data_IF_286347748823
#
_entry.id   IF_286347748823
#
_cell.length_a   1.000
_cell.length_b   1.000
_cell.length_c   1.000
_cell.angle_alpha   90.00
_cell.angle_beta   90.00
_cell.angle_gamma   90.00
#
_symmetry.space_group_name_H-M   'P 1'
#
loop_
_entity.id
_entity.type
_entity.pdbx_description
1 polymer ?
#
# COMPACT_ATOMS: atom_id res chain seq x y z
N UNK A 1 21.82 -1.33 -8.27
CA UNK A 1 20.86 -0.07 -8.22
C UNK A 1 20.06 -1.11 -6.64
N UNK A 2 19.55 0.26 -6.02
CA UNK A 2 18.91 -0.20 -4.61
C UNK A 2 17.20 0.52 -4.87
N UNK A 3 16.91 -0.74 -3.87
CA UNK A 3 15.30 -0.73 -3.88
C UNK A 3 14.54 0.18 -2.77
N UNK A 4 14.01 1.07 -3.25
CA UNK A 4 13.02 1.62 -2.63
C UNK A 4 12.10 1.74 -2.70
N UNK A 5 11.17 1.99 -1.52
CA UNK A 5 9.76 1.54 -0.30
C UNK A 5 9.27 3.05 -0.33
N UNK A 6 8.44 3.96 -0.67
CA UNK A 6 7.45 4.57 -0.12
C UNK A 6 6.08 3.89 0.87
N UNK A 7 6.23 4.38 1.84
CA UNK A 7 4.82 3.86 2.79
C UNK A 7 4.44 4.76 3.44
N UNK A 8 3.01 4.80 2.95
CA UNK A 8 2.23 6.09 3.48
C UNK A 8 0.97 5.57 4.84
N UNK A 9 1.14 6.25 5.90
CA UNK A 9 0.53 5.70 6.66
C UNK A 9 -0.14 7.20 7.15
N UNK A 10 -1.39 6.87 8.13
CA UNK A 10 -2.30 8.13 8.59
C UNK A 10 -3.52 7.79 9.05
N UNK A 11 -4.62 8.32 9.49
CA UNK A 11 -5.96 7.79 10.04
C UNK A 11 -6.46 7.76 8.59
N UNK A 12 -7.64 6.63 9.20
CA UNK A 12 -8.69 6.36 7.80
C UNK A 12 -8.99 8.17 7.43
N UNK A 13 -9.44 8.41 5.87
CA UNK A 13 -9.49 9.61 5.00
C UNK A 13 -8.71 10.62 5.48
N UNK A 14 -7.50 10.56 5.55
CA UNK A 14 -6.24 11.23 5.42
C UNK A 14 -5.84 11.50 4.43
N UNK A 15 -6.27 11.13 3.12
CA UNK A 15 -5.89 11.03 1.95
C UNK A 15 -4.88 10.23 1.15
N UNK A 16 -4.67 8.93 1.88
CA UNK A 16 -3.68 7.94 1.39
C UNK A 16 -3.63 7.71 0.44
N UNK A 17 -5.12 7.10 -0.25
CA UNK A 17 -5.52 6.22 -1.38
C UNK A 17 -5.21 7.54 -2.27
N UNK A 18 -5.89 8.56 -2.63
CA UNK A 18 -6.12 9.51 -3.45
C UNK A 18 -4.86 10.23 -3.39
N UNK A 19 -3.56 10.28 -2.72
CA UNK A 19 -2.24 10.51 -2.74
C UNK A 19 -1.75 9.49 -3.98
N UNK A 20 -1.92 8.53 -3.58
CA UNK A 20 -1.11 7.78 -4.31
C UNK A 20 -1.61 7.36 -5.65
N UNK A 21 -3.01 7.63 -6.19
CA UNK A 21 -4.05 7.70 -7.17
C UNK A 21 -3.44 8.44 -8.19
N UNK A 22 -3.14 10.11 -7.16
CA UNK A 22 -2.92 10.97 -8.16
C UNK A 22 -1.67 11.19 -8.06
N UNK A 23 -0.22 10.54 -7.59
CA UNK A 23 0.90 10.55 -7.83
C UNK A 23 1.00 9.06 -9.42
N UNK A 24 -0.21 8.38 -9.35
CA UNK A 24 0.35 7.89 -10.66
C UNK A 24 -0.59 7.73 -11.60
N UNK A 25 -1.25 9.00 -11.64
CA UNK A 25 -2.16 9.20 -12.77
C UNK A 25 -1.48 9.47 -14.43
N UNK A 26 -1.94 8.60 -15.33
CA UNK A 26 -1.69 8.60 -16.52
C UNK A 26 -0.53 7.93 -16.76
N UNK A 27 -0.51 6.96 -15.32
CA UNK A 27 0.54 5.86 -15.85
C UNK A 27 -0.30 4.69 -15.70
N UNK A 28 0.24 3.53 -16.56
CA UNK A 28 -0.43 2.77 -17.09
C UNK A 28 0.13 1.37 -15.65
N UNK A 29 -1.49 1.19 -15.15
CA UNK A 29 -1.58 0.41 -13.87
C UNK A 29 -2.26 -0.95 -14.12
N UNK A 30 -1.38 -2.37 -14.33
CA UNK A 30 -2.42 -3.78 -13.85
C UNK A 30 -2.16 -4.16 -12.74
N UNK A 31 -3.35 -4.95 -12.38
CA UNK A 31 -4.05 -5.60 -11.38
C UNK A 31 -3.44 -7.00 -11.82
N UNK A 32 -3.02 -7.32 -10.18
CA UNK A 32 -2.04 -8.44 -10.93
C UNK A 32 -2.28 -9.49 -8.99
N UNK A 33 -1.88 -10.59 -9.06
CA UNK A 33 -1.76 -11.46 -7.94
C UNK A 33 -0.88 -13.03 -7.64
N UNK A 34 -0.82 -12.55 -6.67
CA UNK A 34 0.53 -13.77 -6.41
C UNK A 34 -0.14 -14.66 -4.93
N UNK A 35 -1.01 -15.58 -5.43
CA UNK A 35 -1.33 -16.64 -4.06
C UNK A 35 -2.10 -15.64 -3.93
N UNK A 36 -2.51 -15.41 -2.58
CA UNK A 36 -3.44 -14.51 -2.03
C UNK A 36 -3.20 -12.85 -2.01
N UNK A 37 -2.21 -12.56 -2.49
CA UNK A 37 -1.80 -11.21 -2.39
C UNK A 37 -2.18 -10.91 -3.56
N UNK A 38 -2.83 -9.48 -3.71
CA UNK A 38 -3.05 -8.44 -4.93
C UNK A 38 -1.93 -7.51 -4.99
N UNK A 39 -1.66 -7.30 -5.88
CA UNK A 39 -0.79 -6.08 -6.00
C UNK A 39 -1.09 -5.58 -7.49
N UNK A 40 -0.79 -4.01 -7.61
CA UNK A 40 -0.78 -3.39 -8.81
C UNK A 40 0.71 -2.72 -9.36
N UNK A 41 0.62 -3.22 -10.99
CA UNK A 41 1.87 -3.41 -11.42
C UNK A 41 1.64 -2.30 -12.17
N UNK A 42 3.05 -0.96 -12.22
CA UNK A 42 3.41 -0.18 -12.99
C UNK A 42 4.46 0.14 -13.84
N UNK A 43 4.80 0.52 -14.84
CA UNK A 43 6.09 0.56 -15.22
C UNK A 43 7.36 1.12 -14.17
N UNK A 44 8.25 0.47 -13.58
CA UNK A 44 9.43 0.76 -12.82
C UNK A 44 8.78 -0.12 -11.18
N UNK A 45 7.86 -0.49 -10.92
CA UNK A 45 7.68 -0.44 -9.66
C UNK A 45 5.86 -1.59 -9.52
N UNK A 46 5.88 -1.59 -8.36
CA UNK A 46 4.55 -2.09 -7.89
C UNK A 46 4.09 -1.49 -6.49
N UNK A 47 2.26 -1.43 -6.13
CA UNK A 47 2.07 -1.24 -5.12
C UNK A 47 1.38 -2.28 -4.42
N UNK A 48 1.42 -2.69 -3.13
CA UNK A 48 0.81 -3.53 -2.35
C UNK A 48 0.01 -3.45 -2.47
N UNK A 49 -1.61 -3.89 -2.43
CA UNK A 49 -2.96 -4.08 -2.52
C UNK A 49 -3.80 -3.83 -3.68
N UNK A 50 -5.25 -3.37 -3.14
CA UNK A 50 -6.21 -3.29 -4.32
C UNK A 50 -6.51 -2.04 -4.24
N UNK A 51 -7.46 -1.65 -5.37
CA UNK A 51 -8.36 -1.13 -5.17
C UNK A 51 -9.61 -0.90 -5.23
N UNK A 52 -9.99 -1.18 -3.67
CA UNK A 52 -11.41 -1.69 -3.40
C UNK A 52 -11.86 -0.94 -2.32
N UNK A 53 -13.13 -0.01 -2.93
CA UNK A 53 -13.50 1.02 -2.31
C UNK A 53 -14.79 0.27 -0.86
N UNK A 54 -14.55 0.40 -0.26
CA UNK A 54 -14.10 2.06 1.04
C UNK A 54 -12.51 2.00 1.12
N UNK A 55 -11.79 0.41 0.84
CA UNK A 55 -10.67 0.32 1.76
C UNK A 55 -9.67 0.08 -0.04
N UNK A 56 -8.53 0.53 0.48
CA UNK A 56 -7.56 0.21 -0.59
C UNK A 56 -6.14 0.47 -0.11
N UNK A 57 -5.14 -0.31 -0.91
CA UNK A 57 -3.56 -0.35 -0.94
C UNK A 57 -3.94 -1.49 0.39
N UNK A 58 -3.22 -1.60 1.14
CA UNK A 58 -2.75 -2.40 2.25
C UNK A 58 -4.03 -2.91 3.02
N UNK A 59 -5.00 -1.88 3.12
CA UNK A 59 -5.87 -2.54 3.89
C UNK A 59 -7.00 -3.71 2.84
N UNK A 60 -7.26 -3.55 1.68
CA UNK A 60 -7.50 -4.42 1.32
C UNK A 60 -7.08 -5.64 0.81
N UNK A 61 -6.14 -6.21 1.56
CA UNK A 61 -5.32 -7.46 1.62
C UNK A 61 -6.04 -8.15 2.97
N UNK A 62 -5.97 -9.27 2.46
CA UNK A 62 -6.36 -10.49 3.97
C UNK A 62 -5.33 -10.25 5.08
N UNK A 63 -6.45 -10.61 6.29
CA UNK A 63 -5.76 -10.52 7.74
C UNK A 63 -4.18 -11.07 7.80
N UNK A 64 -4.38 -12.24 7.09
CA UNK A 64 -2.85 -13.56 7.31
C UNK A 64 -2.40 -12.86 6.46
N UNK A 65 -2.13 -12.14 5.36
CA UNK A 65 -1.14 -11.60 4.60
C UNK A 65 0.47 -11.66 4.81
N UNK A 66 1.01 -10.91 5.67
CA UNK A 66 2.14 -10.36 6.25
C UNK A 66 3.06 -11.54 6.09
N UNK A 67 3.04 -12.90 6.12
CA UNK A 67 3.83 -14.10 6.20
C UNK A 67 4.25 -14.15 4.57
N UNK A 68 3.36 -14.11 3.73
CA UNK A 68 3.24 -14.34 2.34
C UNK A 68 3.99 -12.90 1.72
N UNK A 69 3.32 -11.56 2.27
CA UNK A 69 4.10 -10.45 1.61
C UNK A 69 5.99 -10.58 1.45
N UNK A 70 6.04 -10.91 2.90
CA UNK A 70 7.30 -10.61 3.53
C UNK A 70 8.00 -11.99 2.57
N UNK A 71 8.07 -13.25 2.38
CA UNK A 71 7.73 -14.12 1.79
C UNK A 71 8.42 -13.99 0.06
N UNK A 72 7.15 -13.20 -0.57
CA UNK A 72 7.47 -12.75 -1.91
C UNK A 72 8.16 -11.67 -1.59
N UNK A 73 8.81 -10.84 -1.57
CA UNK A 73 9.72 -9.39 -1.63
C UNK A 73 11.64 -10.74 -1.10
N UNK A 74 11.16 -11.43 -0.78
CA UNK A 74 12.54 -11.82 -0.24
C UNK A 74 12.53 -12.42 -1.53
N UNK A 75 12.08 -13.51 -1.99
CA UNK A 75 12.23 -14.67 -2.54
C UNK A 75 12.47 -13.81 -4.15
N UNK A 76 11.02 -13.58 -4.68
CA UNK A 76 10.49 -14.00 -6.34
C UNK A 76 10.66 -12.62 -6.47
N UNK A 77 10.21 -11.39 -6.10
CA UNK A 77 9.93 -9.85 -6.35
C UNK A 77 11.21 -9.26 -7.41
N UNK A 78 10.85 -9.35 -8.54
CA UNK A 78 11.85 -8.64 -9.35
C UNK A 78 11.75 -7.60 -9.83
N UNK A 79 10.92 -6.42 -8.45
CA UNK A 79 11.06 -5.16 -8.36
C UNK A 79 11.87 -4.14 -7.46
N UNK A 80 12.41 -3.23 -8.12
CA UNK A 80 12.99 -2.42 -6.98
C UNK A 80 12.44 -0.94 -6.87
N UNK A 81 11.10 -0.96 -7.34
CA UNK A 81 10.25 0.42 -6.55
C UNK A 81 8.77 -0.20 -6.05
N UNK A 82 8.83 -0.03 -5.07
CA UNK A 82 7.44 -0.38 -3.87
C UNK A 82 6.91 0.64 -3.54
N UNK A 83 5.50 0.70 -3.68
CA UNK A 83 4.23 2.09 -2.73
C UNK A 83 3.76 0.93 -2.23
N UNK A 84 2.90 1.42 -1.17
CA UNK A 84 2.14 1.23 0.04
C UNK A 84 1.31 1.82 0.46
N UNK A 85 0.59 1.73 0.81
CA UNK A 85 -0.46 2.73 2.06
C UNK A 85 -1.70 1.73 2.96
N UNK A 86 -1.42 2.41 4.20
CA UNK A 86 -2.78 1.77 4.85
C UNK A 86 -2.46 1.06 6.46
N UNK A 87 -2.98 0.15 6.96
CA UNK A 87 -2.49 -0.17 8.42
C UNK A 87 -2.20 -1.65 8.17
N UNK A 88 -2.75 -2.58 7.21
CA UNK A 88 -2.74 -3.61 7.38
C UNK A 88 -1.18 -4.70 7.50
N UNK A 89 -0.20 -3.69 6.92
CA UNK A 89 1.45 -4.10 7.14
C UNK A 89 2.20 -2.72 7.74
N UNK A 90 1.60 -1.83 8.11
CA UNK A 90 2.13 -0.66 8.77
C UNK A 90 2.63 -1.05 10.37
N UNK A 91 3.76 -1.87 10.35
CA UNK A 91 4.03 -2.69 11.66
C UNK A 91 5.63 -2.61 11.58
N UNK A 92 6.36 -2.74 12.72
CA UNK A 92 7.46 -2.85 13.03
C UNK A 92 8.26 -3.84 12.53
N UNK A 93 7.71 -5.24 12.34
CA UNK A 93 8.10 -6.56 12.12
C UNK A 93 8.28 -6.26 10.51
N UNK A 94 7.34 -5.80 9.59
CA UNK A 94 6.81 -5.69 8.18
C UNK A 94 8.27 -4.96 7.99
N UNK A 95 8.04 -3.65 8.77
CA UNK A 95 9.38 -2.24 8.02
C UNK A 95 10.82 -2.98 8.08
N UNK A 96 10.50 -3.83 9.48
CA UNK A 96 12.35 -4.90 10.01
C UNK A 96 12.47 -5.23 8.54
N UNK A 97 11.54 -6.61 8.40
CA UNK A 97 11.60 -7.09 7.04
C UNK A 97 12.19 -6.48 6.00
N UNK A 98 11.55 -5.41 5.74
CA UNK A 98 11.45 -4.50 4.22
C UNK A 98 13.47 -4.28 4.57
N UNK A 99 13.85 -3.57 5.33
CA UNK A 99 15.10 -2.85 5.89
C UNK A 99 16.23 -4.27 5.38
N UNK A 100 15.58 -5.29 6.30
CA UNK A 100 16.70 -6.43 6.48
C UNK A 100 16.77 -7.25 4.51
N UNK A 101 15.93 -7.17 3.91
CA UNK A 101 16.26 -7.69 2.55
C UNK A 101 16.52 -6.44 1.25
N UNK A 102 17.26 -5.21 2.19
CA UNK A 102 17.90 -4.29 1.77
C UNK A 102 17.06 -3.00 1.16
N UNK A 103 15.61 -3.02 0.97
CA UNK A 103 15.02 -1.83 0.74
C UNK A 103 15.18 -0.61 1.69
N UNK A 104 15.47 0.70 0.73
CA UNK A 104 15.30 1.85 1.46
C UNK A 104 14.14 2.02 1.75
N UNK A 105 13.73 2.17 2.62
CA UNK A 105 12.26 2.73 2.98
C UNK A 105 12.12 4.06 4.05
N UNK A 106 10.99 4.32 3.05
CA UNK A 106 10.93 6.02 3.44
C UNK A 106 8.82 5.77 4.18
N UNK A 107 8.61 6.07 5.27
CA UNK A 107 7.48 5.96 6.06
C UNK A 107 6.95 7.36 6.28
N UNK A 108 5.81 7.99 5.18
CA UNK A 108 5.47 9.03 5.38
C UNK A 108 4.43 9.39 6.23
N UNK A 109 3.83 9.60 7.24
CA UNK A 109 3.03 10.10 7.91
C UNK A 109 2.16 10.97 6.93
N UNK A 110 0.56 11.15 6.81
CA UNK A 110 -0.40 12.30 6.53
C UNK A 110 -0.90 12.78 7.44
N UNK A 111 -1.34 13.81 7.55
CA UNK A 111 -1.54 14.90 8.46
C UNK A 111 -3.24 14.89 7.84
N UNK A 112 -3.73 14.78 8.82
CA UNK A 112 -5.56 15.51 8.21
C UNK A 112 -6.24 15.40 9.61
N UNK A 113 -6.69 17.23 9.94
CA UNK A 113 -7.33 17.34 10.87
C UNK A 113 -8.63 16.21 11.21
N UNK A 114 -8.73 15.77 11.82
CA UNK A 114 -9.91 14.70 12.47
C UNK A 114 -11.46 14.69 12.53
N UNK A 115 -11.66 15.98 11.84
CA UNK A 115 -12.85 16.55 11.41
C UNK A 115 -13.18 16.05 9.82
N UNK A 116 -12.08 16.62 9.27
CA UNK A 116 -12.00 16.31 7.96
C UNK A 116 -11.73 15.25 7.88
N UNK A 117 -10.98 14.37 7.87
CA UNK A 117 -11.20 12.63 7.78
C UNK A 117 -12.03 12.23 8.01
N UNK A 118 -12.91 12.43 9.36
CA UNK A 118 -14.13 11.80 9.50
C UNK A 118 -15.20 12.26 8.21
N UNK A 119 -15.29 13.66 7.91
CA UNK A 119 -16.17 13.99 6.81
C UNK A 119 -15.89 13.07 5.61
N UNK A 120 -14.36 13.03 5.46
CA UNK A 120 -14.26 12.52 3.93
C UNK A 120 -14.61 10.77 4.10
N UNK A 121 -14.22 9.96 5.42
CA UNK A 121 -14.76 8.61 5.72
C UNK A 121 -16.57 8.56 5.61
N UNK A 122 -17.36 9.45 5.84
CA UNK A 122 -19.29 9.17 5.81
C UNK A 122 -19.04 9.71 4.19
N UNK A 123 -18.10 10.00 3.41
CA UNK A 123 -18.80 10.45 1.95
C UNK A 123 -18.38 9.09 1.09
N UNK A 124 -17.72 8.26 1.76
CA UNK A 124 -16.83 7.47 0.64
C UNK A 124 -18.55 6.56 0.45
N UNK A 125 -17.66 5.89 -0.74
CA UNK A 125 -18.70 4.82 -1.38
C UNK A 125 -19.17 3.70 -0.73
N UNK A 126 -20.05 3.51 -0.45
CA UNK A 126 -20.56 1.73 0.46
C UNK A 126 -20.50 0.76 -0.53
N UNK A 127 -19.66 -0.37 -0.05
CA UNK A 127 -19.49 -1.42 -1.19
C UNK A 127 -19.38 -2.62 -0.85
N UNK A 128 -20.35 -3.57 -1.24
CA UNK A 128 -20.14 -5.19 -0.67
C UNK A 128 -21.37 -4.91 0.14
N UNK A 129 -22.02 -3.92 -0.10
CA UNK A 129 -23.48 -4.29 0.89
C UNK A 129 -24.24 -5.09 -0.05
#
# INVERSE_FOLDING_TARGET
MGKACLYLIGIPGSGKTTLLRAALAGVPVQACKVGIMPYLRYPGGIELGAIRPPLGGTDALELRIQPHAIAWLKTVCPYTALLAEGDRLANGQFFHALCAMGWVLTVAYLRCPPEIAARRRANRPLVGK
#
